data_IF_281067723116
#
_entry.id   IF_281067723116
#
_cell.length_a   1.000
_cell.length_b   1.000
_cell.length_c   1.000
_cell.angle_alpha   90.00
_cell.angle_beta   90.00
_cell.angle_gamma   90.00
#
_symmetry.space_group_name_H-M   'P 1'
#
loop_
_entity.id
_entity.type
_entity.pdbx_description
1 polymer ?
#
# COMPACT_ATOMS: atom_id res chain seq x y z
N UNK A 1 -8.40 6.90 -23.06
CA UNK A 1 -6.96 6.60 -23.28
C UNK A 1 -7.45 5.63 -24.71
N UNK A 2 -7.12 6.05 -25.34
CA UNK A 2 -6.75 5.22 -26.82
C UNK A 2 -6.58 3.46 -26.97
N UNK A 3 -7.58 3.03 -27.34
CA UNK A 3 -7.66 2.10 -27.70
C UNK A 3 -6.69 1.11 -28.13
N UNK A 4 -5.76 1.86 -28.81
CA UNK A 4 -4.10 1.11 -29.32
C UNK A 4 -3.09 1.18 -28.24
N UNK A 5 -2.85 2.29 -27.70
CA UNK A 5 -2.25 2.54 -26.32
C UNK A 5 -2.78 1.48 -25.56
N UNK A 6 -3.88 0.96 -25.36
CA UNK A 6 -4.16 0.36 -23.80
C UNK A 6 -3.70 -0.93 -24.38
N UNK A 7 -4.24 -1.35 -25.33
CA UNK A 7 -3.52 -2.76 -26.18
C UNK A 7 -1.89 -3.03 -26.06
N UNK A 8 -1.20 -2.00 -25.91
CA UNK A 8 0.49 -1.97 -26.01
C UNK A 8 1.18 -1.98 -24.81
N UNK A 9 0.02 -1.85 -23.60
CA UNK A 9 0.34 -1.72 -22.48
C UNK A 9 0.29 -3.08 -22.25
N UNK A 10 -0.82 -3.63 -22.23
CA UNK A 10 -1.37 -4.91 -21.90
C UNK A 10 -0.55 -5.77 -22.18
N UNK A 11 -0.18 -5.70 -23.70
CA UNK A 11 0.88 -6.87 -23.96
C UNK A 11 2.02 -6.83 -23.45
N UNK A 12 2.75 -5.05 -23.01
CA UNK A 12 4.07 -5.48 -22.41
C UNK A 12 3.60 -6.08 -20.95
N UNK A 13 2.53 -5.93 -20.17
CA UNK A 13 2.33 -6.42 -18.94
C UNK A 13 2.47 -7.92 -18.98
N UNK A 14 1.58 -8.88 -20.35
CA UNK A 14 1.32 -10.27 -20.60
C UNK A 14 2.56 -10.43 -20.61
N UNK A 15 3.84 -9.56 -21.49
CA UNK A 15 5.06 -10.05 -21.78
C UNK A 15 5.73 -10.32 -21.14
N UNK A 16 5.61 -9.15 -19.90
CA UNK A 16 6.29 -9.33 -18.48
C UNK A 16 5.99 -10.28 -17.42
N UNK A 17 4.60 -11.15 -17.49
CA UNK A 17 3.98 -12.01 -16.76
C UNK A 17 4.98 -13.16 -16.94
N UNK A 18 5.20 -13.75 -18.54
CA UNK A 18 5.05 -14.98 -19.26
C UNK A 18 6.92 -15.01 -19.09
N UNK A 19 7.61 -13.44 -18.88
CA UNK A 19 8.89 -13.61 -18.68
C UNK A 19 9.07 -14.48 -16.99
N UNK A 20 8.01 -14.00 -16.11
CA UNK A 20 8.24 -14.61 -15.02
C UNK A 20 8.99 -13.59 -13.75
N UNK A 21 8.90 -13.80 -12.92
CA UNK A 21 9.73 -12.65 -11.71
C UNK A 21 10.78 -12.22 -12.08
N UNK A 22 11.37 -10.70 -12.32
CA UNK A 22 12.54 -10.23 -12.76
C UNK A 22 12.42 -8.59 -11.84
N UNK A 23 13.98 -8.01 -11.96
CA UNK A 23 13.67 -6.71 -11.60
C UNK A 23 14.44 -6.20 -12.41
N UNK A 24 14.27 -4.95 -13.13
CA UNK A 24 15.04 -4.33 -13.63
C UNK A 24 15.98 -3.37 -12.60
N UNK A 25 17.25 -3.11 -13.14
CA UNK A 25 17.94 -1.86 -11.94
C UNK A 25 17.26 -0.61 -12.65
N UNK A 26 18.11 0.62 -11.72
CA UNK A 26 17.73 1.92 -12.05
C UNK A 26 19.11 2.00 -13.00
N UNK A 27 18.41 2.85 -14.14
CA UNK A 27 19.03 3.15 -15.43
C UNK A 27 19.88 4.62 -15.53
N UNK A 28 19.76 5.18 -14.52
CA UNK A 28 20.63 6.99 -14.16
C UNK A 28 19.86 7.79 -14.45
N UNK A 29 18.78 7.79 -15.35
CA UNK A 29 18.40 8.80 -16.43
C UNK A 29 17.22 9.75 -15.44
N UNK A 30 17.92 10.94 -15.50
CA UNK A 30 17.32 11.95 -14.95
C UNK A 30 15.81 11.78 -15.02
N UNK A 31 14.93 11.80 -14.15
CA UNK A 31 13.35 11.95 -14.07
C UNK A 31 13.08 13.57 -13.63
N UNK A 32 12.12 14.07 -14.34
CA UNK A 32 11.59 15.51 -14.29
C UNK A 32 10.58 15.22 -13.93
N UNK A 33 9.46 14.54 -13.54
CA UNK A 33 8.09 14.23 -13.02
C UNK A 33 7.99 13.03 -11.82
N UNK A 34 8.07 13.43 -10.66
CA UNK A 34 7.57 12.20 -9.65
C UNK A 34 6.17 12.66 -9.42
N UNK A 35 5.61 11.49 -9.42
CA UNK A 35 4.49 11.31 -9.13
C UNK A 35 3.69 9.84 -8.52
N UNK A 36 2.99 9.93 -7.16
CA UNK A 36 2.25 9.16 -6.30
C UNK A 36 1.17 8.77 -6.72
N UNK A 37 0.84 7.32 -6.66
CA UNK A 37 -0.46 6.57 -6.91
C UNK A 37 -0.44 5.76 -5.42
N UNK A 38 -1.18 5.93 -4.90
CA UNK A 38 -1.84 5.71 -3.95
C UNK A 38 -3.17 4.57 -4.41
N UNK A 39 -2.66 3.18 -3.62
CA UNK A 39 -3.85 2.03 -3.39
C UNK A 39 -4.32 1.62 -4.85
N UNK A 40 -3.39 0.91 -5.68
CA UNK A 40 -4.05 0.94 -7.03
C UNK A 40 -4.68 -0.96 -7.03
N UNK A 41 -5.33 -0.92 -6.04
CA UNK A 41 -6.45 -2.03 -5.80
C UNK A 41 -7.82 -1.74 -6.77
N UNK A 42 -7.27 -1.56 -8.03
CA UNK A 42 -8.06 -1.82 -8.98
C UNK A 42 -7.54 -2.78 -10.51
N UNK A 43 -8.84 -3.00 -11.37
CA UNK A 43 -8.77 -3.45 -12.76
C UNK A 43 -7.59 -2.49 -13.36
N UNK A 44 -6.23 -3.35 -14.10
CA UNK A 44 -5.15 -2.69 -14.44
C UNK A 44 -5.21 -2.21 -15.33
N UNK A 45 -6.32 -2.22 -16.51
CA UNK A 45 -6.55 -1.09 -17.46
C UNK A 45 -7.74 -0.19 -17.35
N UNK A 46 -7.69 -0.10 -16.01
CA UNK A 46 -8.37 1.38 -14.99
C UNK A 46 -7.42 2.07 -14.38
N UNK A 47 -6.07 1.28 -14.08
CA UNK A 47 -4.94 2.21 -13.34
C UNK A 47 -4.24 2.82 -15.12
N UNK A 48 -4.15 1.81 -15.95
CA UNK A 48 -3.73 2.60 -17.26
C UNK A 48 -3.95 3.59 -17.52
N UNK A 49 -5.19 3.56 -17.66
CA UNK A 49 -6.43 4.64 -18.27
C UNK A 49 -6.23 5.77 -17.61
N UNK A 50 -6.53 5.99 -16.16
CA UNK A 50 -5.76 6.71 -15.34
C UNK A 50 -4.42 7.45 -15.34
N UNK A 51 -3.27 6.55 -15.61
CA UNK A 51 -1.95 6.76 -15.86
C UNK A 51 -2.00 7.43 -17.12
N UNK A 52 -2.59 7.10 -18.02
CA UNK A 52 -2.96 7.65 -19.80
C UNK A 52 -3.55 9.23 -19.33
N UNK A 53 -4.59 9.62 -18.96
CA UNK A 53 -5.39 10.75 -18.64
C UNK A 53 -4.60 11.86 -17.87
N UNK A 54 -3.47 11.31 -17.19
CA UNK A 54 -2.41 12.14 -16.56
C UNK A 54 -1.25 12.20 -17.18
N UNK A 55 -1.47 11.83 -18.81
CA UNK A 55 -0.12 12.11 -20.09
C UNK A 55 1.26 11.03 -19.34
N UNK A 56 1.30 10.24 -18.71
CA UNK A 56 2.25 9.65 -18.26
C UNK A 56 2.81 8.35 -18.78
N UNK A 57 2.31 7.89 -19.69
CA UNK A 57 2.28 7.24 -20.70
C UNK A 57 2.86 7.06 -21.95
N UNK A 58 3.51 6.67 -22.47
CA UNK A 58 4.46 6.97 -23.66
C UNK A 58 3.63 5.93 -25.01
N UNK A 59 4.16 6.15 -25.89
CA UNK A 59 3.00 5.31 -27.05
C UNK A 59 3.37 4.10 -27.50
N UNK A 60 4.39 3.33 -26.53
CA UNK A 60 4.52 2.07 -26.11
C UNK A 60 3.81 1.17 -25.17
N UNK A 61 3.01 2.26 -24.37
CA UNK A 61 2.42 1.39 -23.02
C UNK A 61 3.54 1.45 -22.05
N UNK A 62 4.22 2.24 -22.34
CA UNK A 62 5.51 2.32 -21.14
C UNK A 62 4.95 3.68 -20.18
N UNK A 63 5.51 3.88 -18.78
CA UNK A 63 6.16 5.20 -18.33
C UNK A 63 6.64 6.31 -19.09
N UNK A 64 6.28 7.02 -19.36
CA UNK A 64 7.47 8.33 -20.25
C UNK A 64 9.06 8.09 -19.64
N UNK A 65 9.98 8.57 -20.40
CA UNK A 65 11.17 8.18 -20.02
C UNK A 65 11.53 9.45 -18.63
N UNK A 66 10.99 11.29 -18.50
CA UNK A 66 11.12 11.70 -17.65
C UNK A 66 9.49 11.69 -16.17
N UNK A 67 9.03 10.52 -16.21
CA UNK A 67 8.25 10.03 -15.00
C UNK A 67 8.82 9.22 -14.26
N UNK A 68 8.90 9.85 -12.48
CA UNK A 68 9.03 8.78 -12.35
C UNK A 68 7.99 8.53 -11.18
N UNK A 69 7.25 7.38 -11.44
CA UNK A 69 6.17 6.75 -10.38
C UNK A 69 5.89 6.04 -9.11
N UNK A 70 5.51 6.34 -7.83
CA UNK A 70 6.09 5.93 -6.81
C UNK A 70 4.56 5.07 -6.63
N UNK A 71 4.53 3.66 -6.77
CA UNK A 71 3.46 2.94 -6.37
C UNK A 71 3.06 2.43 -5.32
N UNK A 72 1.91 3.06 -4.33
CA UNK A 72 2.34 3.16 -2.97
C UNK A 72 1.52 1.84 -2.47
N UNK A 73 2.02 0.88 -2.29
CA UNK A 73 1.23 -0.15 -1.56
C UNK A 73 -0.16 -1.19 -1.83
N UNK A 74 -0.38 -2.44 -1.83
CA UNK A 74 -1.61 -2.87 -1.94
C UNK A 74 -2.09 -3.07 -3.48
N UNK A 75 -1.37 -3.35 -4.18
CA UNK A 75 -1.36 -4.25 -5.69
C UNK A 75 -2.03 -5.10 -5.55
N UNK A 76 -2.97 -6.00 -4.57
CA UNK A 76 -3.71 -6.77 -4.53
C UNK A 76 -4.84 -7.31 -3.61
N UNK A 77 -5.80 -7.98 -4.13
CA UNK A 77 -7.13 -8.05 -3.09
C UNK A 77 -7.88 -7.03 -3.23
N UNK A 78 -9.17 -7.23 -4.19
CA UNK A 78 -9.96 -6.22 -4.57
C UNK A 78 -11.30 -6.81 -5.02
N UNK A 79 -12.67 -6.52 -5.36
CA UNK A 79 -13.47 -6.95 -6.35
C UNK A 79 -14.51 -8.59 -5.22
N UNK A 80 -15.86 -8.73 -5.93
CA UNK A 80 -16.33 -9.60 -5.09
C UNK A 80 -15.71 -10.63 -5.21
N UNK A 81 -16.20 -12.06 -4.87
CA UNK A 81 -15.90 -13.35 -5.19
C UNK A 81 -15.94 -14.01 -6.53
N UNK A 82 -16.93 -13.27 -7.57
CA UNK A 82 -17.16 -14.06 -8.47
C UNK A 82 -15.92 -13.80 -9.62
N UNK A 83 -15.09 -12.99 -9.49
CA UNK A 83 -14.00 -12.14 -10.01
C UNK A 83 -12.61 -12.32 -9.40
N UNK A 84 -12.61 -13.21 -8.95
CA UNK A 84 -11.25 -13.56 -7.92
C UNK A 84 -10.65 -14.04 -8.46
N UNK A 85 -10.72 -14.55 -9.52
CA UNK A 85 -9.76 -15.47 -11.13
C UNK A 85 -9.27 -14.03 -11.91
N UNK A 86 -9.95 -13.12 -12.47
CA UNK A 86 -9.91 -12.21 -12.88
C UNK A 86 -8.77 -11.25 -12.33
N UNK A 87 -9.33 -11.02 -11.64
CA UNK A 87 -8.39 -9.62 -10.71
C UNK A 87 -7.21 -9.96 -10.41
N UNK A 88 -6.87 -11.37 -10.04
CA UNK A 88 -5.86 -12.46 -9.66
C UNK A 88 -4.54 -11.97 -10.52
N UNK A 89 -5.04 -12.49 -11.93
CA UNK A 89 -4.17 -12.00 -13.07
C UNK A 89 -3.95 -10.55 -13.08
N UNK A 90 -5.27 -9.54 -13.21
CA UNK A 90 -5.07 -8.20 -12.98
C UNK A 90 -4.09 -7.55 -12.37
N UNK A 91 -4.42 -8.17 -11.10
CA UNK A 91 -3.03 -7.75 -10.03
C UNK A 91 -1.88 -7.43 -10.18
N UNK A 92 -1.73 -9.08 -10.49
CA UNK A 92 -0.43 -9.84 -11.31
C UNK A 92 0.41 -9.14 -12.41
N UNK A 93 -0.63 -8.42 -13.48
CA UNK A 93 0.02 -7.60 -14.54
C UNK A 93 0.81 -6.34 -13.85
N UNK A 94 -0.18 -5.48 -13.27
CA UNK A 94 0.29 -4.14 -12.54
C UNK A 94 1.83 -4.67 -11.89
N UNK A 95 1.69 -5.69 -11.21
CA UNK A 95 3.21 -5.65 -10.81
C UNK A 95 3.92 -5.81 -11.84
N UNK A 96 3.68 -7.11 -12.77
CA UNK A 96 4.83 -7.17 -13.66
C UNK A 96 4.97 -6.09 -14.60
N UNK A 97 4.41 -5.17 -14.70
CA UNK A 97 4.53 -4.42 -15.59
C UNK A 97 5.16 -2.87 -14.78
N UNK A 98 5.42 -3.20 -13.88
CA UNK A 98 5.70 -1.98 -12.54
C UNK A 98 7.50 -2.25 -12.28
N UNK A 99 7.32 -3.92 -12.46
CA UNK A 99 8.39 -4.15 -12.66
C UNK A 99 9.38 -4.29 -13.81
N UNK A 100 8.62 -4.17 -14.96
CA UNK A 100 9.26 -3.99 -16.33
C UNK A 100 9.90 -2.26 -16.75
N UNK A 101 9.69 -1.88 -15.74
CA UNK A 101 10.72 -0.27 -15.86
C UNK A 101 11.71 -0.35 -14.61
N UNK A 102 12.51 0.33 -15.11
CA UNK A 102 14.07 0.95 -14.20
C UNK A 102 13.32 0.96 -12.94
N UNK A 103 14.62 0.67 -12.11
CA UNK A 103 14.35 0.95 -10.78
C UNK A 103 14.00 2.74 -9.83
N UNK A 104 14.16 3.18 -10.72
CA UNK A 104 14.23 4.76 -10.38
C UNK A 104 12.97 5.34 -11.14
N UNK A 105 12.39 4.60 -12.46
CA UNK A 105 11.12 4.90 -13.41
C UNK A 105 9.86 4.76 -12.49
N UNK A 106 10.38 3.33 -12.07
CA UNK A 106 8.61 3.11 -11.23
C UNK A 106 9.15 2.55 -9.87
N UNK A 107 9.06 3.30 -8.75
CA UNK A 107 9.46 3.16 -7.51
C UNK A 107 7.72 2.21 -6.76
N UNK A 108 8.65 0.96 -6.07
CA UNK A 108 7.28 0.17 -5.81
C UNK A 108 7.50 -0.16 -4.28
N UNK A 109 6.63 0.35 -3.43
CA UNK A 109 6.53 0.43 -1.88
C UNK A 109 5.57 -0.65 -1.65
N UNK A 110 5.23 -1.20 -0.33
CA UNK A 110 4.59 -2.56 0.10
C UNK A 110 3.52 -1.82 0.87
N UNK A 111 2.49 -2.22 0.20
CA UNK A 111 1.51 -2.83 1.80
C UNK A 111 1.10 -3.72 2.25
N UNK A 112 0.11 -3.94 3.20
CA UNK A 112 -0.22 -4.93 3.82
C UNK A 112 -0.68 -5.99 3.24
N UNK A 113 -1.47 -5.85 1.79
CA UNK A 113 -2.09 -6.91 0.87
C UNK A 113 -0.76 -7.29 0.07
N UNK A 114 0.60 -6.60 0.08
CA UNK A 114 1.38 -6.79 -1.09
C UNK A 114 2.46 -7.68 0.39
N UNK A 115 2.25 -7.38 1.76
CA UNK A 115 3.19 -8.42 2.64
C UNK A 115 2.62 -9.61 2.71
N UNK A 116 1.01 -9.75 2.85
CA UNK A 116 0.25 -11.09 2.99
C UNK A 116 0.64 -12.36 1.96
N UNK A 117 1.36 -11.62 1.25
CA UNK A 117 1.53 -13.18 0.51
C UNK A 117 2.55 -14.02 0.95
N UNK A 118 3.53 -13.25 1.67
CA UNK A 118 4.98 -13.51 2.43
C UNK A 118 5.27 -13.50 3.51
N UNK A 119 3.67 -13.11 4.43
CA UNK A 119 3.66 -13.09 5.81
C UNK A 119 2.36 -14.29 6.27
N UNK A 120 1.61 -13.66 6.33
CA UNK A 120 -0.05 -14.55 7.00
C UNK A 120 0.10 -15.61 6.10
N UNK A 121 0.29 -15.15 4.58
CA UNK A 121 -0.11 -16.60 3.65
C UNK A 121 1.23 -17.42 2.80
N UNK A 122 2.63 -17.32 3.70
CA UNK A 122 3.70 -17.77 3.12
C UNK A 122 3.50 -19.26 3.30
N UNK A 123 2.37 -19.98 3.91
CA UNK A 123 2.81 -21.76 4.55
C UNK A 123 1.64 -22.64 3.32
N UNK A 124 0.98 -21.38 2.77
CA UNK A 124 -0.42 -22.25 2.24
C UNK A 124 0.08 -22.45 0.42
N UNK A 125 -0.61 -23.53 0.03
CA UNK A 125 -0.41 -23.55 -1.60
C UNK A 125 -1.73 -22.95 -1.81
N UNK A 126 -2.01 -23.31 -3.60
CA UNK A 126 -3.18 -22.82 -4.13
C UNK A 126 -4.31 -23.86 -3.81
N UNK A 127 -4.18 -24.97 -4.04
CA UNK A 127 -4.90 -26.18 -2.97
C UNK A 127 -5.49 -25.47 -1.91
N UNK A 128 -4.31 -25.62 -0.81
CA UNK A 128 -4.58 -25.64 0.54
C UNK A 128 -5.55 -23.99 0.73
N UNK A 129 -5.42 -23.11 0.80
CA UNK A 129 -5.98 -21.42 -0.12
C UNK A 129 -7.13 -21.62 0.00
N UNK A 130 -7.36 -22.38 -1.36
CA UNK A 130 -8.75 -22.58 -1.94
C UNK A 130 -9.71 -23.12 -1.43
N UNK A 131 -8.90 -24.55 -0.32
CA UNK A 131 -9.82 -25.06 0.72
C UNK A 131 -10.53 -24.38 1.14
N UNK A 132 -9.38 -23.39 2.18
CA UNK A 132 -9.52 -22.35 3.36
C UNK A 132 -10.51 -21.32 2.59
N UNK A 133 -10.42 -20.83 1.98
CA UNK A 133 -11.49 -19.72 1.24
C UNK A 133 -12.85 -20.31 0.84
N UNK A 134 -13.29 -21.82 0.44
CA UNK A 134 -14.43 -22.17 0.54
C UNK A 134 -15.04 -22.34 1.84
N UNK A 135 -14.27 -22.66 2.56
CA UNK A 135 -14.64 -22.64 3.87
C UNK A 135 -15.01 -21.15 4.21
N UNK A 136 -14.33 -20.39 4.20
CA UNK A 136 -14.65 -19.06 5.09
C UNK A 136 -16.05 -18.29 4.12
N UNK A 137 -15.93 -18.17 2.94
CA UNK A 137 -17.06 -17.81 2.34
C UNK A 137 -18.55 -18.54 2.72
N UNK A 138 -18.57 -19.60 3.54
CA UNK A 138 -19.74 -20.21 4.14
C UNK A 138 -19.70 -20.07 5.27
N UNK A 139 -18.50 -19.32 5.87
CA UNK A 139 -18.67 -19.05 7.39
C UNK A 139 -18.77 -17.10 8.01
N UNK A 140 -18.37 -17.04 6.71
CA UNK A 140 -18.04 -15.30 6.82
C UNK A 140 -19.87 -14.91 6.17
N UNK A 141 -20.26 -14.10 6.90
CA UNK A 141 -21.56 -13.94 6.54
C UNK A 141 -21.77 -12.03 7.22
N UNK A 142 -20.66 -11.44 6.84
CA UNK A 142 -20.78 -10.23 7.55
C UNK A 142 -20.60 -9.72 9.05
N UNK A 143 -21.67 -8.76 9.35
CA UNK A 143 -21.44 -8.65 10.93
C UNK A 143 -22.80 -9.84 11.05
N UNK A 144 -23.09 -10.75 10.65
CA UNK A 144 -23.82 -11.94 11.27
C UNK A 144 -22.81 -13.22 11.46
N UNK A 145 -21.50 -13.13 11.51
CA UNK A 145 -20.34 -14.07 10.86
C UNK A 145 -20.94 -14.82 12.96
N UNK A 146 -20.80 -15.99 12.80
CA UNK A 146 -21.57 -17.19 13.88
C UNK A 146 -19.57 -16.99 14.72
N UNK A 147 -20.07 -16.75 15.84
CA UNK A 147 -18.68 -17.28 16.54
C UNK A 147 -18.18 -18.34 17.12
N UNK A 148 -18.88 -19.57 16.81
CA UNK A 148 -18.83 -21.45 16.68
C UNK A 148 -17.98 -21.84 15.61
N UNK A 149 -18.91 -21.40 14.37
CA UNK A 149 -18.27 -21.59 13.15
C UNK A 149 -17.12 -20.98 12.61
N UNK A 150 -16.70 -19.69 13.37
CA UNK A 150 -15.60 -18.78 13.15
C UNK A 150 -14.55 -19.49 14.26
N UNK A 151 -14.45 -19.90 15.21
CA UNK A 151 -13.62 -20.95 15.74
C UNK A 151 -13.23 -22.09 14.90
N UNK A 152 -14.55 -22.56 14.89
CA UNK A 152 -13.73 -24.23 14.28
C UNK A 152 -12.85 -24.00 12.91
N UNK A 153 -13.42 -22.71 12.02
CA UNK A 153 -12.82 -22.30 10.64
C UNK A 153 -11.21 -22.17 10.89
N UNK A 154 -11.07 -21.57 12.41
CA UNK A 154 -9.64 -21.20 12.89
C UNK A 154 -8.98 -21.87 13.21
N UNK A 155 -9.52 -23.09 14.10
CA UNK A 155 -8.63 -24.31 14.54
C UNK A 155 -7.94 -25.02 13.82
N UNK A 156 -9.53 -25.30 12.08
CA UNK A 156 -8.32 -26.01 10.99
C UNK A 156 -7.77 -25.23 9.81
N UNK A 157 -7.48 -24.06 10.48
CA UNK A 157 -6.67 -22.70 9.33
C UNK A 157 -6.05 -22.35 10.00
N UNK A 158 -4.82 -22.65 11.02
CA UNK A 158 -4.96 -21.30 12.22
C UNK A 158 -3.80 -21.14 11.92
N UNK A 159 -2.82 -20.93 10.21
CA UNK A 159 -2.44 -19.83 9.69
C UNK A 159 -3.11 -18.79 9.31
N UNK A 160 -4.43 -18.43 9.45
CA UNK A 160 -5.46 -17.86 9.31
C UNK A 160 -5.89 -16.88 9.96
N UNK A 161 -5.93 -15.47 10.08
CA UNK A 161 -6.19 -14.48 11.38
C UNK A 161 -8.03 -14.72 11.24
N UNK A 162 -8.56 -14.49 10.29
CA UNK A 162 -9.93 -14.38 10.64
C UNK A 162 -11.14 -15.07 9.50
N UNK A 163 -12.42 -15.40 9.59
CA UNK A 163 -12.87 -16.18 8.54
C UNK A 163 -12.78 -14.91 7.18
N UNK A 164 -13.35 -13.46 7.29
CA UNK A 164 -13.43 -12.25 6.60
C UNK A 164 -12.10 -12.00 5.65
N UNK A 165 -10.62 -12.40 6.42
CA UNK A 165 -9.78 -11.69 6.12
C UNK A 165 -9.31 -12.52 4.53
N UNK A 166 -9.83 -14.65 5.14
CA UNK A 166 -9.69 -15.19 4.27
C UNK A 166 -10.47 -15.09 2.77
N UNK A 167 -11.74 -14.66 3.16
CA UNK A 167 -12.83 -14.55 2.26
C UNK A 167 -12.62 -13.15 1.34
N UNK A 168 -12.49 -11.89 1.79
CA UNK A 168 -12.30 -10.68 1.35
C UNK A 168 -10.93 -10.10 1.31
N UNK A 169 -9.99 -10.05 2.02
CA UNK A 169 -8.57 -9.12 2.02
C UNK A 169 -7.18 -10.39 1.77
N UNK A 170 -7.50 -11.26 1.52
CA UNK A 170 -6.61 -12.38 0.63
C UNK A 170 -7.03 -12.85 -0.43
N UNK A 171 -8.33 -12.41 -0.92
CA UNK A 171 -9.42 -13.24 -2.06
C UNK A 171 -8.78 -13.87 -3.10
N UNK A 172 -7.58 -12.67 -3.76
CA UNK A 172 -7.17 -13.15 -5.10
C UNK A 172 -5.97 -13.86 -4.71
N UNK A 173 -5.31 -14.23 -3.71
CA UNK A 173 -4.00 -15.01 -3.63
C UNK A 173 -3.69 -16.39 -4.07
N UNK A 174 -2.26 -15.99 -4.61
CA UNK A 174 -1.96 -17.21 -5.23
C UNK A 174 -0.60 -17.52 -5.36
N UNK A 175 -0.25 -18.64 -5.02
CA UNK A 175 1.13 -18.90 -5.08
C UNK A 175 2.55 -18.08 -6.21
N UNK A 176 1.66 -18.02 -7.58
CA UNK A 176 2.35 -16.97 -8.85
C UNK A 176 2.62 -15.57 -7.84
N UNK A 177 1.33 -14.70 -7.47
CA UNK A 177 1.98 -13.98 -6.93
C UNK A 177 2.66 -13.53 -5.84
N UNK A 178 2.72 -14.64 -4.89
CA UNK A 178 3.85 -14.75 -3.95
C UNK A 178 5.14 -14.92 -4.17
N UNK A 179 5.64 -16.00 -5.90
CA UNK A 179 6.50 -15.89 -6.21
C UNK A 179 7.05 -14.45 -6.63
N UNK A 180 6.35 -13.84 -7.27
CA UNK A 180 6.32 -12.72 -7.58
C UNK A 180 7.16 -11.45 -6.36
N UNK A 181 6.06 -11.41 -5.31
CA UNK A 181 6.68 -10.68 -4.08
C UNK A 181 7.90 -10.84 -3.74
N UNK A 182 8.14 -12.23 -3.32
CA UNK A 182 9.62 -12.66 -2.55
C UNK A 182 10.71 -12.64 -3.56
N UNK A 183 10.44 -12.59 -5.02
CA UNK A 183 11.50 -12.15 -5.70
C UNK A 183 11.83 -10.81 -5.51
N UNK A 184 10.67 -9.85 -5.81
CA UNK A 184 11.42 -8.65 -5.86
C UNK A 184 11.18 -7.96 -4.41
N UNK A 185 11.08 -8.62 -3.45
CA UNK A 185 11.59 -8.36 -1.50
C UNK A 185 13.61 -8.61 -1.92
N UNK A 186 13.53 -9.79 -2.11
CA UNK A 186 15.08 -10.04 -2.21
C UNK A 186 15.92 -9.36 -3.47
N UNK A 187 15.31 -9.01 -4.58
CA UNK A 187 15.83 -7.52 -5.21
C UNK A 187 15.75 -6.56 -4.40
N UNK A 188 15.63 -5.84 -3.73
CA UNK A 188 15.20 -4.96 -3.13
C UNK A 188 14.63 -3.75 -4.16
N UNK A 189 13.53 -4.46 -4.79
CA UNK A 189 12.64 -3.59 -5.80
C UNK A 189 11.63 -3.33 -5.04
N UNK A 190 11.11 -4.06 -3.94
CA UNK A 190 9.94 -3.51 -3.18
C UNK A 190 10.91 -3.13 -2.03
N UNK A 191 9.99 -1.64 -1.65
CA UNK A 191 10.41 -0.82 -0.51
C UNK A 191 9.37 -0.63 0.12
N UNK A 192 9.86 -0.14 1.63
CA UNK A 192 9.19 0.59 2.90
C UNK A 192 8.76 1.81 2.65
N UNK A 193 9.61 2.14 2.40
CA UNK A 193 9.48 3.98 1.98
C UNK A 193 10.81 4.54 1.05
N UNK A 194 10.12 5.73 0.91
CA UNK A 194 10.74 6.52 -0.15
C UNK A 194 10.97 8.02 -0.31
N UNK A 195 12.33 8.23 -0.12
CA UNK A 195 12.31 10.13 0.24
C UNK A 195 12.03 10.71 -1.26
N UNK A 196 11.26 11.41 -1.50
CA UNK A 196 11.02 12.19 -2.46
C UNK A 196 11.29 13.51 -2.36
N UNK A 197 11.76 14.02 -0.79
CA UNK A 197 12.77 15.36 -1.18
C UNK A 197 13.09 15.01 0.65
N UNK A 198 13.75 16.62 1.01
CA UNK A 198 14.69 16.74 2.66
C UNK A 198 13.77 16.10 3.72
N UNK A 199 12.37 16.96 3.47
CA UNK A 199 10.99 16.37 4.42
C UNK A 199 10.00 15.77 4.12
N UNK A 200 9.99 14.81 2.43
CA UNK A 200 9.06 14.87 2.06
C UNK A 200 9.19 12.55 1.93
N UNK A 201 8.60 12.57 2.92
CA UNK A 201 8.62 10.53 2.75
C UNK A 201 7.07 9.72 2.09
N UNK A 202 7.19 8.96 1.06
CA UNK A 202 6.30 8.06 0.59
C UNK A 202 6.05 6.89 1.30
N UNK A 203 5.18 6.17 1.66
CA UNK A 203 5.16 4.77 2.48
C UNK A 203 3.56 4.49 2.39
N UNK A 204 3.38 3.46 2.90
CA UNK A 204 2.15 3.38 2.57
C UNK A 204 1.05 3.18 3.98
N UNK A 205 1.43 3.53 5.05
CA UNK A 205 0.20 3.93 6.22
C UNK A 205 0.75 4.69 7.21
N UNK A 206 1.63 5.29 7.14
CA UNK A 206 2.68 6.46 7.98
C UNK A 206 3.40 5.71 9.01
N UNK A 207 4.00 6.57 9.77
CA UNK A 207 4.67 6.09 10.71
C UNK A 207 4.90 7.34 11.82
N UNK A 208 4.68 7.07 12.70
CA UNK A 208 5.34 7.98 14.10
C UNK A 208 6.49 8.00 14.97
N UNK A 209 6.39 9.20 15.87
CA UNK A 209 7.72 8.78 16.21
C UNK A 209 8.25 7.86 17.19
N UNK A 210 6.86 7.06 17.78
CA UNK A 210 7.33 5.56 18.33
C UNK A 210 8.06 4.60 17.69
N UNK A 211 7.28 4.19 16.06
CA UNK A 211 8.04 3.73 15.47
C UNK A 211 9.42 3.93 14.68
N UNK A 212 9.12 5.10 14.70
CA UNK A 212 11.08 5.59 14.33
C UNK A 212 11.84 5.32 15.37
N UNK A 213 11.77 5.78 17.28
CA UNK A 213 12.24 4.95 18.01
C UNK A 213 12.53 3.62 17.91
N UNK A 214 11.51 2.46 18.05
CA UNK A 214 11.94 1.65 17.36
C UNK A 214 12.53 0.70 16.11
N UNK A 215 13.03 1.22 15.39
CA UNK A 215 13.92 1.34 14.53
C UNK A 215 15.42 1.81 14.71
N UNK A 216 15.63 2.84 15.76
CA UNK A 216 16.86 3.09 16.17
C UNK A 216 17.16 4.47 15.77
N UNK A 217 16.08 5.33 14.83
CA UNK A 217 16.51 6.57 14.71
C UNK A 217 16.22 7.83 15.62
N UNK A 218 17.65 8.62 16.14
CA UNK A 218 17.56 9.69 16.48
C UNK A 218 16.36 10.88 16.34
N UNK A 219 15.38 11.25 17.79
CA UNK A 219 14.94 12.17 17.44
C UNK A 219 14.98 13.05 16.56
N UNK A 220 16.30 14.05 16.28
CA UNK A 220 17.03 14.73 15.85
C UNK A 220 16.57 14.88 14.39
N UNK A 221 16.51 13.80 13.51
CA UNK A 221 16.58 13.00 12.39
C UNK A 221 15.14 12.70 11.98
N UNK A 222 14.16 12.63 12.66
CA UNK A 222 12.64 11.95 12.63
C UNK A 222 12.03 12.75 11.37
N UNK A 223 12.65 14.54 11.45
CA UNK A 223 12.18 14.92 9.98
C UNK A 223 12.51 14.43 8.76
N UNK A 224 14.08 13.97 8.66
CA UNK A 224 14.75 14.05 7.48
C UNK A 224 14.51 12.50 6.71
N UNK A 225 13.13 12.91 5.73
CA UNK A 225 12.86 11.90 5.23
C UNK A 225 13.56 10.76 4.73
N UNK A 226 14.93 11.16 4.27
CA UNK A 226 15.97 9.93 3.58
C UNK A 226 16.24 9.04 5.13
N UNK A 227 16.56 9.97 6.25
CA UNK A 227 17.30 8.72 7.03
C UNK A 227 16.28 8.05 7.77
N UNK A 228 14.72 8.38 7.38
CA UNK A 228 13.75 7.69 8.12
C UNK A 228 13.57 6.48 6.64
N UNK A 229 13.37 6.93 5.52
CA UNK A 229 13.41 6.29 4.71
C UNK A 229 14.36 4.83 4.64
N UNK A 230 16.08 5.14 4.86
CA UNK A 230 16.71 4.31 4.82
C UNK A 230 16.71 3.71 6.58
N UNK A 231 16.36 4.25 7.75
CA UNK A 231 15.92 3.59 8.64
C UNK A 231 15.26 2.16 8.43
N UNK A 232 13.92 2.38 7.81
CA UNK A 232 12.93 1.73 7.15
C UNK A 232 13.02 0.83 6.68
N UNK A 233 13.66 0.99 5.52
CA UNK A 233 14.26 -0.10 4.43
C UNK A 233 15.20 -0.82 5.31
N UNK A 234 15.90 -0.05 5.55
CA UNK A 234 17.20 -1.08 6.60
C UNK A 234 16.49 -2.31 7.03
N UNK A 235 15.72 -2.09 7.88
CA UNK A 235 15.09 -3.20 8.74
C UNK A 235 14.58 -3.99 7.65
N UNK A 236 14.01 -3.79 6.65
CA UNK A 236 13.70 -4.89 5.51
C UNK A 236 14.52 -5.92 4.86
N UNK A 237 15.68 -5.20 4.89
CA UNK A 237 16.64 -5.31 3.54
C UNK A 237 16.96 -6.57 4.94
N UNK A 238 17.83 -6.51 6.36
CA UNK A 238 18.16 -7.63 7.03
C UNK A 238 17.11 -8.37 7.15
N UNK A 239 16.18 -8.24 7.33
CA UNK A 239 14.78 -9.08 7.76
C UNK A 239 14.76 -10.40 6.38
N UNK A 240 14.74 -9.46 5.05
CA UNK A 240 14.65 -10.40 3.79
C UNK A 240 16.16 -11.21 3.69
N UNK A 241 17.20 -10.49 4.27
CA UNK A 241 18.62 -11.34 3.88
C UNK A 241 18.50 -12.89 4.77
N UNK A 242 17.82 -12.39 6.41
CA UNK A 242 18.02 -13.73 7.20
C UNK A 242 16.83 -14.49 6.95
N UNK A 243 15.62 -14.10 6.13
CA UNK A 243 14.52 -14.99 5.89
C UNK A 243 14.64 -16.04 5.01
N UNK A 244 14.69 -17.14 5.56
CA UNK A 244 14.66 -18.92 4.59
C UNK A 244 13.80 -19.46 4.79
N UNK A 245 12.67 -18.78 4.88
CA UNK A 245 11.15 -19.60 4.71
C UNK A 245 9.96 -19.08 5.72
N UNK A 246 8.91 -19.48 6.16
CA UNK A 246 7.72 -19.54 6.91
C UNK A 246 7.07 -18.05 6.57
N UNK A 247 6.77 -17.42 7.46
CA UNK A 247 6.13 -15.92 7.60
C UNK A 247 6.98 -14.76 7.94
N UNK A 248 7.40 -14.26 6.74
CA UNK A 248 7.67 -12.96 6.86
C UNK A 248 7.67 -11.84 7.95
N UNK A 249 8.44 -11.80 9.00
CA UNK A 249 8.18 -10.73 10.09
C UNK A 249 9.23 -9.25 9.72
N UNK A 250 8.87 -8.22 10.07
CA UNK A 250 10.12 -7.30 10.07
C UNK A 250 9.92 -6.75 11.56
N UNK A 251 10.95 -7.11 12.49
CA UNK A 251 10.99 -6.62 13.32
C UNK A 251 10.61 -5.16 13.99
N UNK A 252 9.83 -4.71 15.25
CA UNK A 252 9.09 -3.90 15.08
C UNK A 252 7.95 -2.32 14.32
N UNK A 253 7.95 -3.58 12.84
CA UNK A 253 7.71 -2.67 11.60
C UNK A 253 6.25 -3.47 11.14
N UNK A 254 5.92 -4.90 11.10
CA UNK A 254 5.41 -5.74 10.77
C UNK A 254 5.50 -7.04 11.74
N UNK A 255 4.32 -7.70 12.12
CA UNK A 255 3.88 -8.77 12.50
C UNK A 255 2.22 -9.56 11.65
N UNK A 256 2.46 -10.65 10.90
CA UNK A 256 1.63 -11.35 10.40
C UNK A 256 0.92 -11.82 11.27
N UNK A 257 -0.63 -11.54 11.05
CA UNK A 257 -1.78 -11.90 11.73
C UNK A 257 -2.05 -13.71 11.39
N UNK A 258 -2.65 -14.24 12.88
CA UNK A 258 -3.07 -15.22 12.88
C UNK A 258 -4.03 -15.79 13.86
N UNK A 259 -4.74 -16.69 13.42
CA UNK A 259 -5.97 -17.75 14.58
C UNK A 259 -5.64 -17.36 16.17
N UNK A 260 -4.05 -17.25 16.32
CA UNK A 260 -3.89 -16.93 18.13
C UNK A 260 -3.77 -15.35 18.30
N UNK A 261 -3.14 -14.69 17.63
CA UNK A 261 -2.85 -13.43 17.52
C UNK A 261 -3.39 -12.58 17.17
N UNK A 262 -4.42 -12.89 16.36
CA UNK A 262 -5.39 -12.44 15.29
C UNK A 262 -4.48 -11.63 14.33
N UNK A 263 -5.00 -10.40 13.74
CA UNK A 263 -5.43 -9.68 12.69
C UNK A 263 -3.80 -9.05 12.12
N UNK A 264 -2.76 -8.82 11.26
CA UNK A 264 -2.00 -8.33 11.05
C UNK A 264 -1.60 -6.93 11.64
N UNK A 265 -0.42 -6.25 12.31
CA UNK A 265 0.27 -4.95 13.31
C UNK A 265 1.14 -4.78 12.87
N UNK A 266 1.71 -3.35 12.36
CA UNK A 266 2.68 -2.66 12.07
C UNK A 266 1.94 -1.62 11.20
N UNK A 267 3.84 -0.80 10.38
CA UNK A 267 3.06 0.45 10.39
C UNK A 267 2.21 0.17 8.54
N UNK A 268 2.21 -0.77 8.10
CA UNK A 268 1.66 -1.08 6.78
C UNK A 268 -0.11 -1.36 7.55
N UNK A 269 -0.61 -1.89 8.19
CA UNK A 269 -1.92 -1.35 8.66
C UNK A 269 -2.09 -0.54 9.69
N UNK A 270 -1.66 0.38 9.56
CA UNK A 270 -1.76 1.99 10.29
C UNK A 270 -2.58 2.58 10.06
N UNK A 271 -3.56 3.05 11.25
CA UNK A 271 -4.61 4.00 10.55
C UNK A 271 -4.74 5.15 11.78
N UNK A 272 -4.75 6.47 11.46
CA UNK A 272 -5.25 7.62 11.96
C UNK A 272 -6.38 7.60 13.26
N UNK A 273 -6.54 7.48 14.40
CA UNK A 273 -7.30 7.39 15.40
C UNK A 273 -7.16 8.61 16.48
N UNK A 274 -8.61 9.17 16.34
CA UNK A 274 -8.66 10.06 17.94
C UNK A 274 -10.16 9.34 18.53
N UNK A 275 -10.66 8.12 17.80
CA UNK A 275 -11.86 7.59 18.97
C UNK A 275 -11.03 7.09 20.14
N UNK A 276 -12.02 7.81 20.99
CA UNK A 276 -12.24 7.05 22.76
C UNK A 276 -11.72 6.06 22.67
N UNK A 277 -12.74 4.35 21.77
CA UNK A 277 -12.79 3.50 22.10
C UNK A 277 -10.95 2.80 22.29
N UNK A 278 -10.38 3.56 21.12
CA UNK A 278 -9.16 3.26 20.35
C UNK A 278 -7.69 3.78 21.45
N UNK A 279 -7.93 4.35 22.39
CA UNK A 279 -7.25 5.07 23.41
C UNK A 279 -6.30 4.22 23.86
N UNK A 280 -6.20 3.09 24.19
CA UNK A 280 -5.36 2.32 24.13
C UNK A 280 -4.07 1.40 23.16
N UNK A 281 -5.30 1.08 22.30
CA UNK A 281 -4.64 0.99 20.93
C UNK A 281 -3.68 1.52 20.51
N UNK A 282 -3.70 2.69 20.10
CA UNK A 282 -2.69 3.68 19.86
C UNK A 282 -1.49 3.78 20.31
N UNK A 283 -1.66 3.16 21.38
CA UNK A 283 0.28 3.83 22.26
C UNK A 283 0.91 2.51 22.52
N UNK A 284 0.48 1.12 21.91
CA UNK A 284 1.61 0.01 22.04
C UNK A 284 2.35 -0.15 20.45
N UNK A 285 3.29 -0.90 20.66
CA UNK A 285 3.91 -0.84 18.78
C UNK A 285 4.16 -2.50 18.58
N UNK A 286 3.95 -2.90 17.82
CA UNK A 286 3.13 -2.25 16.54
C UNK A 286 1.81 -2.65 16.96
N UNK A 287 0.82 -2.19 15.80
CA UNK A 287 -0.68 -1.57 16.22
C UNK A 287 -0.88 -0.84 14.86
N UNK A 288 -2.78 -1.54 14.57
CA UNK A 288 -2.93 -0.91 13.48
C UNK A 288 -3.75 0.21 13.62
N UNK A 289 -3.44 1.23 15.03
CA UNK A 289 -4.35 2.42 14.79
C UNK A 289 -3.39 3.30 15.70
N UNK A 290 -3.08 4.49 15.02
CA UNK A 290 -2.13 5.34 15.83
C UNK A 290 -2.87 6.80 16.02
N UNK A 291 -2.79 8.06 17.13
CA UNK A 291 -2.71 9.03 17.23
C UNK A 291 -2.00 9.74 16.47
N UNK A 292 -2.52 10.61 15.74
CA UNK A 292 -2.11 11.72 14.43
C UNK A 292 -1.15 12.33 14.95
N UNK A 293 -1.28 12.93 16.44
CA UNK A 293 -0.71 13.39 17.36
C UNK A 293 0.77 13.52 17.39
N UNK A 294 1.25 12.19 17.39
CA UNK A 294 2.41 11.42 17.28
C UNK A 294 2.94 11.63 16.17
N UNK A 295 2.66 11.83 15.03
CA UNK A 295 3.12 12.10 13.92
C UNK A 295 5.07 13.18 14.36
N UNK A 296 6.02 12.59 13.30
CA UNK A 296 7.16 13.32 13.25
C UNK A 296 6.75 15.06 12.83
N UNK A 297 6.82 15.46 13.40
CA UNK A 297 6.37 17.08 13.08
C UNK A 297 7.96 17.46 12.62
N UNK A 298 7.50 18.63 11.39
CA UNK A 298 8.72 19.02 10.25
C UNK A 298 8.78 17.74 8.86
N UNK A 299 7.83 16.39 9.25
CA UNK A 299 7.83 15.75 8.23
C UNK A 299 6.34 15.63 7.81
N UNK A 300 6.55 15.41 6.02
CA UNK A 300 5.24 14.89 5.26
C UNK A 300 5.39 13.53 4.52
N UNK A 301 4.47 13.33 5.04
CA UNK A 301 4.04 11.35 4.60
C UNK A 301 2.93 11.40 3.41
N UNK A 302 3.55 11.16 2.18
CA UNK A 302 2.47 10.74 1.54
C UNK A 302 1.87 9.11 1.39
N UNK A 303 0.49 8.91 1.95
CA UNK A 303 0.06 7.52 2.20
C UNK A 303 -0.53 7.19 1.55
N UNK A 304 -0.41 5.81 0.76
CA UNK A 304 -1.06 5.07 0.00
C UNK A 304 -2.20 4.28 0.98
N UNK A 305 -2.65 4.23 2.35
CA UNK A 305 -3.65 4.01 2.52
C UNK A 305 -4.13 4.67 3.36
N UNK A 306 -5.87 4.13 3.59
CA UNK A 306 -7.09 4.86 4.60
C UNK A 306 -7.82 5.17 3.12
N UNK A 307 -8.85 4.69 2.81
CA UNK A 307 -9.88 5.75 2.23
C UNK A 307 -10.51 6.61 3.15
N UNK A 308 -11.21 8.04 2.37
CA UNK A 308 -11.40 9.06 3.01
C UNK A 308 -12.65 8.43 3.86
N UNK A 309 -13.57 7.46 3.61
CA UNK A 309 -14.83 7.32 4.46
C UNK A 309 -13.91 6.79 5.88
N UNK A 310 -13.21 5.67 5.89
CA UNK A 310 -12.40 5.55 7.20
C UNK A 310 -11.77 6.67 7.72
N UNK A 311 -11.31 7.56 7.08
CA UNK A 311 -10.55 8.84 7.93
C UNK A 311 -11.80 9.69 8.56
N UNK A 312 -13.18 9.61 7.49
CA UNK A 312 -14.05 10.74 8.41
C UNK A 312 -14.61 9.62 9.70
N UNK A 313 -14.37 8.30 9.48
CA UNK A 313 -15.17 7.82 11.05
C UNK A 313 -13.84 7.76 12.03
N UNK A 314 -12.88 7.80 11.87
CA UNK A 314 -12.07 7.55 13.40
C UNK A 314 -11.33 9.15 13.29
N UNK A 315 -11.56 9.62 12.82
CA UNK A 315 -10.52 11.04 13.19
C UNK A 315 -11.46 12.39 12.86
N UNK A 316 -12.31 12.71 11.93
CA UNK A 316 -12.59 13.79 11.66
C UNK A 316 -14.11 13.93 10.95
N UNK A 317 -15.36 13.62 11.61
CA UNK A 317 -16.81 13.31 10.90
C UNK A 317 -16.91 14.23 9.53
N UNK A 318 -17.55 13.96 8.43
CA UNK A 318 -17.93 14.64 7.39
C UNK A 318 -18.35 14.42 6.17
N UNK A 319 -18.29 14.76 4.92
CA UNK A 319 -18.60 14.24 3.80
C UNK A 319 -17.74 13.39 3.00
N UNK A 320 -18.09 11.94 2.64
CA UNK A 320 -16.87 11.19 2.17
C UNK A 320 -16.77 11.76 0.70
N UNK A 321 -15.52 11.37 0.22
CA UNK A 321 -15.28 11.74 -1.25
C UNK A 321 -13.91 10.81 -1.69
N UNK A 322 -14.66 9.99 -2.66
CA UNK A 322 -13.82 9.61 -3.66
C UNK A 322 -13.11 9.74 -4.49
N UNK A 323 -12.06 9.84 -5.22
CA UNK A 323 -10.81 10.62 -6.25
C UNK A 323 -9.62 11.51 -6.09
N UNK A 324 -10.44 12.13 -4.84
CA UNK A 324 -9.41 13.63 -4.52
C UNK A 324 -8.62 12.37 -3.34
N UNK A 325 -7.00 13.77 -3.89
CA UNK A 325 -6.74 14.00 -2.39
C UNK A 325 -7.16 14.29 -1.58
N UNK A 326 -6.47 13.84 -0.33
CA UNK A 326 -7.00 14.53 0.94
C UNK A 326 -5.48 14.96 1.95
N UNK A 327 -5.60 15.65 2.67
CA UNK A 327 -4.69 15.73 3.74
C UNK A 327 -4.91 15.86 5.48
N UNK A 328 -3.82 15.71 5.99
CA UNK A 328 -4.44 15.86 8.00
C UNK A 328 -2.92 16.53 8.39
N UNK A 329 -3.07 17.24 8.93
CA UNK A 329 -2.00 17.99 9.57
C UNK A 329 -1.72 18.23 10.94
N UNK A 330 -1.30 18.24 11.90
CA UNK A 330 -1.06 18.71 13.35
C UNK A 330 0.08 19.12 13.74
N UNK A 331 -0.10 19.74 14.94
CA UNK A 331 0.91 20.63 15.67
C UNK A 331 1.26 19.64 16.90
N UNK A 332 0.66 18.17 17.13
CA UNK A 332 0.74 17.57 17.79
C UNK A 332 0.29 17.66 19.09
N UNK A 333 -0.76 18.75 18.79
CA UNK A 333 -2.09 18.82 19.26
C UNK A 333 -3.19 18.94 19.42
N UNK A 334 -3.50 19.81 17.64
CA UNK A 334 -4.46 20.06 17.06
C UNK A 334 -4.15 18.96 16.03
N UNK A 335 -5.70 18.66 15.45
CA UNK A 335 -5.45 17.82 14.23
C UNK A 335 -7.01 18.18 12.98
N UNK A 336 -6.35 19.12 12.07
CA UNK A 336 -6.98 19.19 10.87
C UNK A 336 -7.40 17.95 10.23
N UNK A 337 -7.92 18.21 9.01
CA UNK A 337 -8.48 16.74 7.99
C UNK A 337 -8.89 17.59 6.89
N UNK A 338 -8.90 17.48 5.69
CA UNK A 338 -9.56 18.50 4.88
C UNK A 338 -9.29 17.54 3.39
N UNK A 339 -10.19 17.95 2.27
CA UNK A 339 -9.91 17.63 0.57
C UNK A 339 -9.04 18.27 0.45
N UNK A 340 -8.30 17.53 -0.96
CA UNK A 340 -7.29 18.74 -1.99
C UNK A 340 -5.91 18.61 -1.23
N UNK A 341 -4.81 19.62 -1.77
CA UNK A 341 -3.55 19.15 -1.32
C UNK A 341 -3.14 19.83 0.01
N UNK A 342 -1.90 19.66 0.42
CA UNK A 342 -1.87 20.20 1.75
C UNK A 342 -1.35 21.53 1.74
N UNK A 343 -1.80 22.45 2.73
CA UNK A 343 -1.25 23.82 2.54
C UNK A 343 0.26 24.01 2.91
N UNK A 344 0.55 25.04 2.54
CA UNK A 344 1.92 24.97 3.56
C UNK A 344 2.24 25.24 4.87
N UNK A 345 3.05 24.07 5.21
CA UNK A 345 3.58 23.94 6.69
C UNK A 345 4.93 24.30 6.78
N UNK A 346 5.31 24.39 8.24
CA UNK A 346 6.34 24.42 8.74
C UNK A 346 6.83 23.48 9.65
N UNK A 347 7.74 23.70 10.45
CA UNK A 347 8.59 22.30 10.81
C UNK A 347 7.93 21.80 12.37
N UNK A 348 6.92 23.26 13.09
CA UNK A 348 6.20 22.56 14.03
C UNK A 348 5.07 21.71 13.58
N UNK A 349 4.91 22.17 12.21
CA UNK A 349 3.77 20.88 11.74
C UNK A 349 4.22 19.55 11.32
N UNK A 350 3.07 18.57 11.44
CA UNK A 350 3.12 17.09 10.64
C UNK A 350 2.54 17.15 9.50
N UNK A 351 2.57 16.81 8.27
CA UNK A 351 1.09 16.49 7.45
C UNK A 351 1.23 14.77 6.82
N UNK A 352 0.02 14.79 6.73
CA UNK A 352 -0.17 13.38 6.05
C UNK A 352 -0.78 13.63 4.77
N UNK A 353 -0.84 12.84 3.23
CA UNK A 353 -1.56 13.45 1.91
C UNK A 353 -1.40 12.27 1.80
N UNK A 354 -3.41 12.00 1.54
CA UNK A 354 -3.93 10.46 1.66
C UNK A 354 -4.25 10.55 -0.09
N UNK A 355 -3.33 9.30 -0.72
CA UNK A 355 -3.24 9.26 -2.44
C UNK A 355 -4.30 7.74 -2.84
N UNK A 356 -4.80 7.10 -1.20
CA UNK A 356 -6.12 6.54 -1.47
C UNK A 356 -7.33 6.90 -2.01
N UNK A 357 -7.52 6.97 -3.26
CA UNK A 357 -8.56 7.63 -3.96
C UNK A 357 -9.39 6.72 -3.84
N UNK A 358 -9.86 5.61 -3.44
CA UNK A 358 -10.44 4.23 -4.27
C UNK A 358 -10.72 3.99 -5.50
N UNK A 359 -9.19 4.11 -6.23
CA UNK A 359 -9.02 3.64 -7.46
C UNK A 359 -10.33 3.19 -8.39
N UNK A 360 -10.89 1.96 -7.68
CA UNK A 360 -11.66 0.93 -8.10
C UNK A 360 -13.36 1.91 -8.10
N UNK A 361 -12.98 2.74 -7.52
CA UNK A 361 -14.75 3.17 -7.59
C UNK A 361 -14.50 4.52 -7.93
N UNK A 362 -15.97 5.33 -8.32
CA UNK A 362 -15.59 6.68 -9.07
C UNK A 362 -15.67 6.27 -10.78
N UNK A 363 -15.07 7.80 -10.53
CA UNK A 363 -14.57 7.94 -12.13
C UNK A 363 -13.11 8.07 -12.58
N UNK A 364 -12.40 7.85 -13.94
CA UNK A 364 -10.88 7.84 -14.19
C UNK A 364 -10.84 9.48 -14.14
N UNK A 365 -11.57 10.22 -14.63
CA UNK A 365 -11.10 11.42 -14.69
C UNK A 365 -10.94 12.21 -13.34
N UNK A 366 -11.92 11.46 -12.80
CA UNK A 366 -11.98 12.29 -11.00
C UNK A 366 -10.87 12.10 -9.94
N UNK A 367 -10.02 10.72 -9.91
CA UNK A 367 -8.65 9.95 -9.68
C UNK A 367 -7.26 11.20 -9.65
N UNK A 368 -7.13 11.93 -8.66
CA UNK A 368 -6.47 12.73 -8.73
C UNK A 368 -4.82 11.99 -8.07
N UNK A 369 -4.14 11.95 -9.35
CA UNK A 369 -2.41 12.20 -8.84
C UNK A 369 -1.71 12.74 -8.17
N UNK A 370 -0.80 12.55 -7.15
CA UNK A 370 -0.09 13.46 -6.47
C UNK A 370 1.18 13.68 -7.37
N UNK A 371 1.13 14.82 -7.48
CA UNK A 371 2.71 15.19 -8.24
C UNK A 371 4.02 15.51 -6.64
N UNK A 372 4.86 15.15 -6.36
CA UNK A 372 5.31 15.13 -5.28
C UNK A 372 6.50 16.18 -5.51
N UNK A 373 6.76 16.68 -6.51
CA UNK A 373 8.00 17.92 -6.53
C UNK A 373 6.89 19.48 -6.35
N UNK A 374 5.65 19.06 -6.79
CA UNK A 374 4.50 20.36 -6.61
C UNK A 374 3.50 20.09 -5.33
N UNK A 375 3.37 19.07 -5.21
CA UNK A 375 2.64 18.93 -3.73
C UNK A 375 1.22 19.41 -3.95
N UNK A 376 0.74 18.89 -4.67
CA UNK A 376 -0.45 19.15 -5.92
C UNK A 376 -0.95 18.25 -6.14
N UNK A 377 -2.27 18.03 -6.62
CA UNK A 377 -2.95 16.84 -7.70
C UNK A 377 -1.91 17.49 -9.62
N UNK A 378 -1.70 15.95 -9.70
CA UNK A 378 -0.83 16.18 -11.16
C UNK A 378 -2.41 16.30 -12.20
N UNK A 379 -2.22 17.50 -13.30
CA UNK A 379 -3.23 18.34 -13.77
C UNK A 379 -3.48 16.96 -14.85
N UNK A 380 -5.13 16.86 -15.42
CA UNK A 380 -5.30 15.93 -16.34
C UNK A 380 -4.43 16.06 -17.96
N UNK A 381 -3.97 15.51 -18.68
CA UNK A 381 -3.28 15.82 -19.74
C UNK A 381 -4.53 16.35 -21.16
N UNK A 382 -3.83 17.54 -21.83
CA UNK A 382 -5.14 18.00 -22.37
C UNK A 382 -5.80 17.14 -23.52
#
# INVERSE_FOLDING_TARGET
MDDVLLRKALARADAAVAKGPHALAADGQRRTLHVAMGDPQADFDRVLSILALHGLLDEEGGLRPHVCLVSVGDHFDWGPAADRERVARSALRLVAWLASHPADQAVMLLGNHDLGRVGELADFTDATFRAAQVEADRVYAGDDTDAAAERAFLQRWPGLPTAELAARDFSTWTEEQRAWVEHLLRARRFRVAHAAGDSLLVLHAGVTREDLGIVGLEPERWAEARAVADALNGVMDRAVAEWKGGPLVLPGLHHPGNAKDGEGVGIFYQRPSLAAEDSERVRGTPRRRFDPRRLPLGLTQVVGHTRDKRVRELVSPGPVRDGVLRHLVTDGTRVDYAHGPPPVTGAGEAVMVFTDGAMREGRAEDFELFDLDARRAVPLAP
#
